data_IF_087629996915
#
_entry.id   IF_087629996915
#
_cell.length_a   1.000
_cell.length_b   1.000
_cell.length_c   1.000
_cell.angle_alpha   90.00
_cell.angle_beta   90.00
_cell.angle_gamma   90.00
#
_symmetry.space_group_name_H-M   'P 1'
#
loop_
_entity.id
_entity.type
_entity.pdbx_description
1 polymer ?
#
# COMPACT_ATOMS: atom_id res chain seq x y z
N UNK A 1 12.13 -7.73 21.55
CA UNK A 1 11.41 -6.50 20.76
C UNK A 1 10.08 -5.99 21.69
N UNK A 2 10.50 -4.60 22.23
CA UNK A 2 8.97 -4.21 23.08
C UNK A 2 8.05 -4.69 22.43
N UNK A 3 6.66 -4.85 22.82
CA UNK A 3 5.54 -5.19 22.81
C UNK A 3 4.50 -4.23 22.25
N UNK A 4 4.97 -2.67 22.49
CA UNK A 4 4.39 -1.55 21.67
C UNK A 4 5.20 -1.32 20.29
N UNK A 5 6.35 -1.33 19.94
CA UNK A 5 6.49 -1.33 18.80
C UNK A 5 6.08 -2.32 17.68
N UNK A 6 6.08 -3.90 18.38
CA UNK A 6 5.12 -4.66 17.35
C UNK A 6 3.88 -4.29 17.23
N UNK A 7 3.14 -3.74 18.07
CA UNK A 7 1.97 -3.65 18.29
C UNK A 7 1.78 -2.37 16.92
N UNK A 8 2.70 -0.91 17.01
CA UNK A 8 2.28 -0.46 16.27
C UNK A 8 2.76 -0.63 14.49
N UNK A 9 3.31 -1.92 14.25
CA UNK A 9 3.57 -1.93 13.32
C UNK A 9 2.61 -2.70 12.95
N UNK A 10 2.12 -3.68 13.89
CA UNK A 10 0.75 -4.11 13.26
C UNK A 10 -0.81 -3.57 12.85
N UNK A 11 -0.41 -2.30 13.83
CA UNK A 11 -1.55 -0.83 13.42
C UNK A 11 -1.52 -0.50 12.43
N UNK A 12 0.07 0.27 11.43
CA UNK A 12 0.18 0.35 10.04
C UNK A 12 -0.02 -0.71 9.21
N UNK A 13 0.40 -1.72 9.38
CA UNK A 13 -0.14 -2.93 8.54
C UNK A 13 -1.57 -2.75 7.98
N UNK A 14 -2.43 -2.67 9.24
CA UNK A 14 -3.83 -3.01 9.27
C UNK A 14 -4.40 -1.80 8.28
N UNK A 15 -3.85 -0.51 8.43
CA UNK A 15 -4.41 1.11 7.94
C UNK A 15 -4.05 0.87 6.57
N UNK A 16 -2.53 0.00 6.29
CA UNK A 16 -2.54 -0.02 4.82
C UNK A 16 -3.50 -0.63 3.98
N UNK A 17 -3.82 -1.75 4.74
CA UNK A 17 -4.90 -3.07 4.19
C UNK A 17 -6.06 -1.97 4.03
N UNK A 18 -6.90 -1.72 4.77
CA UNK A 18 -7.78 -0.63 4.89
C UNK A 18 -7.55 0.23 3.77
N UNK A 19 -6.89 1.12 3.30
CA UNK A 19 -6.74 2.08 2.80
C UNK A 19 -6.91 1.46 1.23
N UNK A 20 -6.18 0.59 0.74
CA UNK A 20 -5.56 -0.26 -0.51
C UNK A 20 -6.89 -0.68 -0.97
N UNK A 21 -7.92 -1.21 -0.04
CA UNK A 21 -9.14 -2.07 0.01
C UNK A 21 -10.11 -1.30 -0.61
N UNK A 22 -9.98 0.02 0.45
CA UNK A 22 -11.09 1.20 0.18
C UNK A 22 -11.27 1.96 -1.66
N UNK A 23 -9.56 2.27 -1.46
CA UNK A 23 -9.19 2.69 -3.11
C UNK A 23 -9.98 1.08 -3.96
N UNK A 24 -9.60 0.01 -4.20
CA UNK A 24 -10.12 -0.56 -4.67
C UNK A 24 -11.45 -0.49 -5.44
N UNK A 25 -12.06 -1.00 -4.14
CA UNK A 25 -13.91 -0.76 -3.92
C UNK A 25 -13.95 0.64 -4.69
N UNK A 26 -13.41 1.28 -4.87
CA UNK A 26 -13.97 2.50 -4.87
C UNK A 26 -13.86 2.95 -6.42
N UNK A 27 -12.67 2.44 -6.98
CA UNK A 27 -11.80 2.09 -8.16
C UNK A 27 -13.18 1.07 -9.21
N UNK A 28 -13.42 0.18 -8.63
CA UNK A 28 -14.04 -1.15 -9.00
C UNK A 28 -15.62 -0.26 -9.27
N UNK A 29 -16.39 0.21 -8.69
CA UNK A 29 -17.28 0.99 -8.98
C UNK A 29 -17.52 2.33 -9.60
N UNK A 30 -16.12 2.03 -10.47
CA UNK A 30 -16.23 3.49 -11.63
C UNK A 30 -15.11 2.45 -12.85
N UNK A 31 -15.76 3.43 -14.02
CA UNK A 31 -15.13 2.24 -14.83
C UNK A 31 -14.04 3.12 -15.15
N UNK A 32 -12.87 2.12 -15.33
CA UNK A 32 -11.28 2.55 -15.95
C UNK A 32 -11.53 2.80 -16.77
N UNK A 33 -11.93 4.16 -17.20
CA UNK A 33 -11.68 5.00 -18.50
C UNK A 33 -10.47 5.50 -18.65
N UNK A 34 -9.85 6.17 -17.45
CA UNK A 34 -8.18 6.57 -17.80
C UNK A 34 -6.97 5.72 -16.87
N UNK A 35 -6.25 6.05 -18.07
CA UNK A 35 -4.86 5.19 -17.49
C UNK A 35 -3.99 5.29 -16.36
N UNK A 36 -4.46 6.82 -15.90
CA UNK A 36 -4.47 7.12 -14.60
C UNK A 36 -5.00 6.43 -13.32
N UNK A 37 -6.14 5.70 -13.60
CA UNK A 37 -6.83 4.88 -12.85
C UNK A 37 -6.23 3.29 -12.70
N UNK A 38 -5.72 3.02 -13.75
CA UNK A 38 -4.96 1.86 -14.04
C UNK A 38 -3.92 1.73 -13.41
N UNK A 39 -2.90 3.06 -13.39
CA UNK A 39 -1.69 2.95 -12.44
C UNK A 39 -2.07 2.83 -11.21
N UNK A 40 -2.84 3.66 -10.90
CA UNK A 40 -3.57 3.69 -9.17
C UNK A 40 -3.95 2.28 -8.84
N UNK A 41 -4.69 1.33 -9.70
CA UNK A 41 -5.01 0.18 -8.96
C UNK A 41 -3.40 -0.88 -9.00
N UNK A 42 -3.01 -1.19 -9.85
CA UNK A 42 -1.57 -1.49 -9.71
C UNK A 42 -0.97 -1.43 -8.93
N UNK A 43 -0.36 0.60 -8.99
CA UNK A 43 0.13 0.61 -7.22
C UNK A 43 -0.86 0.12 -6.04
N UNK A 44 -1.95 0.14 -5.89
CA UNK A 44 -2.50 -0.58 -5.00
C UNK A 44 -2.39 -2.08 -4.69
N UNK A 45 -2.58 -2.54 -5.59
CA UNK A 45 -1.89 -3.90 -5.78
C UNK A 45 -0.79 -4.58 -5.27
N UNK A 46 0.07 -3.65 -5.87
CA UNK A 46 1.59 -3.91 -5.51
C UNK A 46 2.03 -3.74 -3.88
N UNK A 47 0.88 -2.69 -3.28
CA UNK A 47 1.24 -2.32 -2.23
C UNK A 47 0.45 -3.18 -1.21
N UNK A 48 -0.19 -3.88 -1.46
CA UNK A 48 -0.93 -5.24 -0.90
C UNK A 48 0.10 -6.05 -0.44
N UNK A 49 0.37 -6.87 -2.01
CA UNK A 49 1.52 -7.88 -2.07
C UNK A 49 2.78 -7.45 -1.13
N UNK A 50 3.31 -6.11 -1.61
CA UNK A 50 4.62 -5.87 -0.97
C UNK A 50 3.92 -5.82 0.60
N UNK A 51 3.19 -5.40 1.67
CA UNK A 51 2.96 -5.72 2.53
C UNK A 51 2.69 -6.64 3.28
N UNK A 52 1.85 -7.45 2.49
CA UNK A 52 2.15 -9.28 2.80
C UNK A 52 3.66 -9.58 2.75
N UNK A 53 4.64 -9.28 1.85
CA UNK A 53 6.19 -10.07 1.87
C UNK A 53 6.74 -9.84 3.01
N UNK A 54 6.69 -7.91 3.00
CA UNK A 54 7.10 -7.57 4.52
C UNK A 54 7.15 -8.13 5.83
N UNK A 55 5.58 -8.42 5.89
CA UNK A 55 5.12 -9.50 7.45
C UNK A 55 6.02 -10.92 7.39
N UNK A 56 5.73 -11.23 6.03
CA UNK A 56 6.33 -12.71 5.87
C UNK A 56 7.37 -12.96 6.15
N UNK A 57 8.09 -12.11 5.74
CA UNK A 57 9.84 -11.78 6.09
C UNK A 57 10.17 -11.50 7.13
N UNK A 58 9.65 -10.83 7.75
CA UNK A 58 9.54 -10.73 9.14
C UNK A 58 8.88 -11.41 9.93
N UNK A 59 7.93 -12.03 9.75
CA UNK A 59 7.64 -13.79 10.41
C UNK A 59 8.97 -14.65 10.33
N UNK A 60 9.19 -15.24 9.49
CA UNK A 60 9.95 -16.26 9.24
C UNK A 60 11.26 -16.11 9.36
N UNK A 61 11.88 -15.10 9.22
CA UNK A 61 13.47 -14.43 8.94
C UNK A 61 13.67 -13.19 10.01
N UNK A 62 12.94 -13.45 10.85
CA UNK A 62 13.47 -11.61 11.41
C UNK A 62 13.91 -10.91 11.05
N UNK A 63 13.69 -10.60 9.22
CA UNK A 63 14.80 -9.77 8.40
C UNK A 63 13.69 -9.18 7.53
N UNK A 64 14.05 -8.21 7.53
CA UNK A 64 13.39 -7.15 6.04
C UNK A 64 13.94 -7.22 4.99
N UNK A 65 13.37 -7.79 4.00
CA UNK A 65 14.24 -7.26 2.82
C UNK A 65 13.74 -5.83 1.97
N UNK A 66 14.96 -5.50 2.17
CA UNK A 66 15.46 -3.81 1.82
C UNK A 66 14.55 -3.74 0.28
N UNK A 67 14.53 -4.77 -0.66
CA UNK A 67 13.86 -4.80 -1.72
C UNK A 67 11.89 -4.33 -1.32
N UNK A 68 11.94 -5.18 -0.52
CA UNK A 68 9.89 -5.27 -0.53
C UNK A 68 9.79 -4.16 0.09
N UNK A 69 10.98 -3.20 1.21
CA UNK A 69 10.64 -1.68 1.73
C UNK A 69 10.84 -1.13 0.66
N UNK A 70 11.63 -0.80 -0.53
CA UNK A 70 11.65 -0.10 -1.12
C UNK A 70 10.57 -0.10 -2.33
N UNK A 71 10.16 -1.40 -2.47
CA UNK A 71 8.72 -1.33 -3.72
C UNK A 71 7.76 -0.82 -2.48
N UNK A 72 7.19 -0.80 -1.47
CA UNK A 72 6.36 -0.83 -0.42
C UNK A 72 6.10 0.83 -0.50
N UNK A 73 7.15 1.45 -0.14
CA UNK A 73 7.50 3.20 -0.31
C UNK A 73 7.02 3.62 -1.49
N UNK A 74 7.53 3.14 -2.44
CA UNK A 74 7.55 3.76 -4.24
C UNK A 74 5.93 3.10 -4.13
N UNK A 75 5.31 2.34 -3.95
CA UNK A 75 3.87 1.73 -4.26
C UNK A 75 3.09 3.23 -3.33
N UNK A 76 3.46 2.95 -2.16
CA UNK A 76 2.74 4.55 -1.05
C UNK A 76 2.98 5.32 -2.04
N UNK A 77 3.84 5.91 -2.33
CA UNK A 77 4.35 7.34 -3.03
C UNK A 77 3.56 7.81 -4.06
N UNK A 78 2.90 6.57 -4.97
CA UNK A 78 2.42 6.69 -6.28
C UNK A 78 0.53 6.98 -5.86
N UNK A 79 0.38 6.32 -4.46
CA UNK A 79 -0.82 6.48 -4.04
C UNK A 79 -1.48 7.94 -3.92
N UNK A 80 0.06 7.80 -2.72
CA UNK A 80 -0.37 9.46 -2.41
C UNK A 80 -0.20 10.84 -3.74
N UNK A 81 1.10 10.65 -4.32
CA UNK A 81 0.98 11.66 -5.17
C UNK A 81 0.01 11.74 -6.46
N UNK A 82 -1.24 10.32 -6.63
CA UNK A 82 -2.22 10.32 -7.63
C UNK A 82 -3.59 10.74 -6.60
N UNK A 83 -3.40 10.69 -4.97
CA UNK A 83 -4.65 11.18 -4.69
C UNK A 83 -4.44 12.97 -4.34
N UNK A 84 -3.12 13.30 -4.22
CA UNK A 84 -2.94 14.61 -4.43
C UNK A 84 -3.10 15.43 -5.81
N UNK A 85 -2.93 14.66 -6.75
CA UNK A 85 -3.04 15.53 -8.22
C UNK A 85 -4.89 15.13 -8.31
N UNK A 86 -5.42 14.45 -7.75
CA UNK A 86 -6.67 14.47 -7.95
C UNK A 86 -7.40 15.73 -7.29
N UNK A 87 -6.53 16.26 -5.87
CA UNK A 87 -7.23 17.10 -4.94
C UNK A 87 -6.89 18.47 -5.61
N UNK A 88 -5.99 18.41 -5.82
CA UNK A 88 -5.38 20.01 -7.30
C UNK A 88 -6.38 19.83 -8.13
N UNK A 89 -7.27 19.12 -9.04
CA UNK A 89 -7.77 19.03 -9.99
C UNK A 89 -9.24 19.48 -10.05
N UNK A 90 -9.89 19.45 -8.80
CA UNK A 90 -11.10 20.05 -8.05
C UNK A 90 -11.05 21.54 -7.52
#
# INVERSE_FOLDING_TARGET
MNLSFLALFFVGIIIIYATAFTLIIKLLGRKFKDKSNMYFLYASVILVIQSYLLIKDFSENQSLRSVNILFFLMAFMLIFQGIQRKKSRM
#
